data_IF_702069542726
#
_entry.id   IF_702069542726
#
_cell.length_a   1.000
_cell.length_b   1.000
_cell.length_c   1.000
_cell.angle_alpha   90.00
_cell.angle_beta   90.00
_cell.angle_gamma   90.00
#
_symmetry.space_group_name_H-M   'P 1'
#
loop_
_entity.id
_entity.type
_entity.pdbx_description
1 polymer ?
#
# COMPACT_ATOMS: atom_id res chain seq x y z
N UNK A 1 -3.65 10.63 -50.76
CA UNK A 1 -1.89 11.51 -51.14
C UNK A 1 -2.32 11.27 -52.70
N UNK A 2 -2.35 10.09 -53.28
CA UNK A 2 -2.61 9.31 -54.47
C UNK A 2 -4.23 10.24 -55.25
N UNK A 3 -5.55 10.04 -54.11
CA UNK A 3 -6.54 10.87 -55.17
C UNK A 3 -6.50 12.47 -55.14
N UNK A 4 -5.42 12.71 -54.63
CA UNK A 4 -5.32 14.58 -54.43
C UNK A 4 -4.65 14.80 -55.33
N UNK A 5 -3.87 14.30 -55.20
CA UNK A 5 -3.00 14.67 -56.97
C UNK A 5 -3.67 14.59 -57.81
N UNK A 6 -4.35 13.54 -58.02
CA UNK A 6 -5.72 13.33 -59.46
C UNK A 6 -6.46 14.54 -59.27
N UNK A 7 -7.20 14.59 -58.16
CA UNK A 7 -8.36 15.80 -58.13
C UNK A 7 -7.60 16.83 -58.23
N UNK A 8 -6.21 17.37 -58.17
CA UNK A 8 -5.82 18.53 -58.54
C UNK A 8 -5.49 19.59 -56.83
N UNK A 9 -5.50 18.89 -55.72
CA UNK A 9 -5.55 19.26 -54.62
C UNK A 9 -4.50 19.61 -54.19
N UNK A 10 -3.17 19.03 -54.47
CA UNK A 10 -1.84 18.53 -54.60
C UNK A 10 -0.93 18.71 -55.93
N UNK A 11 0.00 19.36 -55.89
CA UNK A 11 1.17 19.15 -56.93
C UNK A 11 1.86 17.97 -56.99
N UNK A 12 2.70 18.00 -57.79
CA UNK A 12 3.68 16.19 -58.24
C UNK A 12 4.78 16.48 -57.01
N UNK A 13 5.34 17.47 -56.72
CA UNK A 13 6.27 17.93 -55.84
C UNK A 13 5.76 17.44 -54.28
N UNK A 14 4.76 18.78 -54.07
CA UNK A 14 3.85 17.81 -52.63
C UNK A 14 3.56 16.32 -52.34
N UNK A 15 3.28 15.82 -53.50
CA UNK A 15 3.20 14.37 -53.65
C UNK A 15 4.41 13.72 -53.14
N UNK A 16 5.30 14.23 -53.95
CA UNK A 16 7.06 13.00 -53.55
C UNK A 16 6.99 13.38 -52.05
N UNK A 17 7.29 14.27 -51.83
CA UNK A 17 7.83 15.09 -50.68
C UNK A 17 7.09 14.47 -49.71
N UNK A 18 5.40 14.46 -49.28
CA UNK A 18 4.72 13.75 -48.13
C UNK A 18 4.63 12.26 -48.63
N UNK A 19 5.09 11.86 -49.71
CA UNK A 19 5.15 10.38 -49.44
C UNK A 19 6.26 9.46 -48.53
N UNK A 20 7.49 10.67 -49.24
CA UNK A 20 8.94 10.06 -48.74
C UNK A 20 8.86 10.70 -46.86
N UNK A 21 8.01 11.33 -46.19
CA UNK A 21 7.87 11.43 -44.77
C UNK A 21 6.97 10.24 -44.62
N UNK A 22 8.67 9.62 -43.42
CA UNK A 22 8.11 8.54 -43.18
C UNK A 22 6.77 8.79 -41.65
N UNK A 23 5.34 7.99 -41.23
CA UNK A 23 4.31 8.53 -40.64
C UNK A 23 4.97 9.01 -39.06
N UNK A 24 5.67 9.76 -38.78
CA UNK A 24 6.00 9.75 -37.39
C UNK A 24 4.89 10.03 -36.25
N UNK A 25 4.40 9.15 -36.02
CA UNK A 25 3.28 8.61 -34.97
C UNK A 25 4.22 9.60 -33.72
N UNK A 26 3.34 11.00 -33.44
CA UNK A 26 3.51 11.50 -31.98
C UNK A 26 2.89 10.50 -30.81
N UNK A 27 3.73 9.29 -30.19
CA UNK A 27 2.98 8.70 -29.79
C UNK A 27 2.22 9.33 -28.71
N UNK A 28 0.85 8.64 -28.28
CA UNK A 28 0.32 9.54 -27.37
C UNK A 28 1.23 9.79 -26.14
N UNK A 29 1.40 11.38 -25.70
CA UNK A 29 1.60 12.52 -24.65
C UNK A 29 1.15 11.00 -23.52
N UNK A 30 1.00 9.93 -22.99
CA UNK A 30 0.18 9.25 -21.85
C UNK A 30 0.67 10.51 -21.49
N UNK A 31 0.01 11.75 -20.76
CA UNK A 31 0.21 12.26 -19.63
C UNK A 31 0.13 11.25 -18.94
N UNK A 32 0.79 11.08 -17.89
CA UNK A 32 1.31 10.15 -16.98
C UNK A 32 0.19 10.05 -15.69
N UNK A 33 -0.50 10.78 -16.30
CA UNK A 33 -1.99 11.04 -14.94
C UNK A 33 -2.53 10.37 -14.13
N UNK A 34 -2.11 8.95 -14.47
CA UNK A 34 -2.82 7.90 -14.12
C UNK A 34 -1.64 6.89 -13.14
N UNK A 35 -0.66 7.47 -12.80
CA UNK A 35 0.85 6.47 -11.94
C UNK A 35 0.65 6.91 -10.23
N UNK A 36 -1.05 7.08 -9.71
CA UNK A 36 -1.43 6.90 -8.31
C UNK A 36 -2.23 6.09 -8.38
N UNK A 37 -1.85 5.35 -7.03
CA UNK A 37 -3.04 5.02 -5.89
C UNK A 37 -4.23 5.33 -6.28
N UNK A 38 -4.42 7.04 -5.96
CA UNK A 38 -5.22 7.13 -5.96
C UNK A 38 -6.29 7.55 -7.24
N UNK A 39 -5.80 8.25 -8.03
CA UNK A 39 -6.53 7.91 -9.62
C UNK A 39 -6.85 6.61 -9.34
N UNK A 40 -6.18 5.70 -9.55
CA UNK A 40 -6.67 4.29 -10.29
C UNK A 40 -7.83 3.59 -9.20
N UNK A 41 -8.13 4.20 -7.91
CA UNK A 41 -9.34 3.87 -7.53
C UNK A 41 -10.35 5.04 -7.70
N UNK A 42 -10.67 5.74 -8.20
CA UNK A 42 -11.12 6.70 -9.19
C UNK A 42 -11.32 6.46 -10.26
N UNK A 43 -11.05 5.51 -11.02
CA UNK A 43 -11.10 5.15 -12.11
C UNK A 43 -11.79 3.94 -12.06
N UNK A 44 -11.61 2.63 -10.85
CA UNK A 44 -12.47 1.40 -11.11
C UNK A 44 -14.00 1.85 -10.03
N UNK A 45 -13.47 2.79 -9.55
CA UNK A 45 -15.16 3.30 -9.08
C UNK A 45 -16.19 3.48 -10.09
N UNK A 46 -15.21 4.84 -11.02
CA UNK A 46 -16.15 4.88 -12.21
C UNK A 46 -16.53 3.98 -12.84
N UNK A 47 -15.79 3.06 -13.74
CA UNK A 47 -15.69 1.59 -14.42
C UNK A 47 -17.12 1.16 -13.92
N UNK A 48 -17.11 0.49 -12.76
CA UNK A 48 -17.96 -0.34 -11.48
C UNK A 48 -19.38 0.75 -12.22
N UNK A 49 -19.76 2.27 -11.81
CA UNK A 49 -20.53 2.59 -11.49
C UNK A 49 -21.27 3.15 -13.28
N UNK A 50 -19.91 3.88 -14.04
CA UNK A 50 -20.78 4.04 -15.26
C UNK A 50 -20.00 3.43 -16.38
N UNK A 51 -19.53 1.90 -16.43
CA UNK A 51 -19.14 1.51 -17.42
C UNK A 51 -17.65 2.18 -17.94
N UNK A 52 -16.93 1.14 -18.45
CA UNK A 52 -15.18 1.78 -19.29
C UNK A 52 -15.87 3.18 -20.46
N UNK A 53 -16.52 2.94 -20.87
CA UNK A 53 -17.18 3.93 -22.00
C UNK A 53 -17.30 5.24 -21.36
N UNK A 54 -17.58 5.66 -19.95
CA UNK A 54 -17.55 6.73 -19.15
C UNK A 54 -15.85 7.80 -18.80
N UNK A 55 -15.33 6.48 -18.57
CA UNK A 55 -13.83 7.13 -18.83
C UNK A 55 -13.19 7.70 -20.05
N UNK A 56 -13.33 6.84 -21.36
CA UNK A 56 -13.03 7.10 -22.74
C UNK A 56 -13.75 8.36 -23.60
N UNK A 57 -15.78 8.06 -23.38
CA UNK A 57 -16.26 9.42 -23.78
C UNK A 57 -15.65 10.79 -22.94
N UNK A 58 -15.41 10.73 -22.09
CA UNK A 58 -14.45 11.83 -21.26
C UNK A 58 -15.66 11.96 -20.89
N UNK A 59 -15.61 13.95 -19.88
CA UNK A 59 -16.68 14.70 -19.70
C UNK A 59 -17.05 14.44 -18.07
N UNK A 60 -16.66 14.05 -17.49
CA UNK A 60 -17.33 13.62 -15.89
C UNK A 60 -15.84 14.72 -15.01
N UNK A 61 -16.51 15.29 -14.10
CA UNK A 61 -15.69 16.30 -13.37
C UNK A 61 -16.11 15.30 -11.94
N UNK A 62 -15.06 15.00 -11.38
CA UNK A 62 -15.28 14.71 -10.21
C UNK A 62 -14.40 15.04 -8.91
N UNK A 63 -15.70 15.09 -7.92
CA UNK A 63 -14.64 15.97 -6.89
C UNK A 63 -14.43 14.72 -5.98
N UNK A 64 -13.61 14.56 -4.82
CA UNK A 64 -13.48 14.05 -4.35
C UNK A 64 -12.39 14.48 -2.78
N UNK A 65 -12.29 13.98 -1.70
CA UNK A 65 -11.72 14.34 -0.51
C UNK A 65 -10.82 14.09 -0.21
N UNK A 66 -9.65 14.02 -1.24
CA UNK A 66 -8.51 13.97 -1.03
C UNK A 66 -7.73 15.54 -0.68
N UNK A 67 -6.75 15.58 -0.06
CA UNK A 67 -5.70 16.73 0.40
C UNK A 67 -4.84 16.69 -0.39
N UNK A 68 -4.21 17.52 -1.60
CA UNK A 68 -3.17 17.39 -2.40
C UNK A 68 -2.07 17.60 -2.14
N UNK A 69 -1.79 18.59 -1.31
CA UNK A 69 -0.97 18.86 -0.78
C UNK A 69 -0.02 17.85 0.41
N UNK A 70 -1.74 17.47 1.29
CA UNK A 70 -0.96 16.46 2.66
C UNK A 70 -1.17 15.52 2.13
N UNK A 71 -1.00 14.79 0.53
CA UNK A 71 -0.97 13.53 -0.25
C UNK A 71 0.41 13.43 -0.97
N UNK A 72 0.89 14.51 -1.05
CA UNK A 72 2.35 14.74 -1.98
C UNK A 72 3.34 14.49 -0.96
N UNK A 73 2.98 15.12 0.29
CA UNK A 73 4.07 15.24 1.42
C UNK A 73 4.11 14.05 1.75
N UNK A 74 2.80 13.07 2.33
CA UNK A 74 2.62 12.01 2.37
C UNK A 74 3.45 10.70 1.37
N UNK A 75 3.22 10.87 1.08
CA UNK A 75 3.97 9.68 -0.36
C UNK A 75 5.47 10.39 -0.38
N UNK A 76 5.38 11.84 -0.67
CA UNK A 76 7.33 11.74 -0.49
C UNK A 76 7.87 11.33 0.78
N UNK A 77 7.27 11.10 2.30
CA UNK A 77 7.93 11.05 3.67
C UNK A 77 7.94 9.16 3.53
N UNK A 78 7.32 9.04 2.72
CA UNK A 78 7.10 7.23 2.92
C UNK A 78 7.95 6.82 1.67
N UNK A 79 8.48 7.24 0.74
CA UNK A 79 9.57 6.94 -0.09
C UNK A 79 10.50 7.28 0.91
N UNK A 80 11.11 8.36 0.97
CA UNK A 80 12.20 8.73 2.06
C UNK A 80 12.08 7.90 2.82
N UNK A 81 11.62 7.24 4.05
CA UNK A 81 11.68 6.64 4.70
C UNK A 81 11.77 5.72 4.47
N UNK A 82 11.34 4.53 3.40
CA UNK A 82 11.24 3.28 2.81
C UNK A 82 12.73 3.07 2.25
N UNK A 83 13.37 4.00 1.56
CA UNK A 83 15.19 4.22 1.70
C UNK A 83 16.32 4.09 2.56
N UNK A 84 15.43 5.03 3.57
CA UNK A 84 16.40 4.86 5.15
C UNK A 84 16.33 3.87 5.64
N UNK A 85 15.22 2.92 5.70
CA UNK A 85 15.34 1.64 6.10
C UNK A 85 15.77 0.93 5.68
N UNK A 86 15.77 0.76 4.25
CA UNK A 86 16.18 -0.53 3.30
C UNK A 86 17.77 0.16 3.61
N UNK A 87 18.44 1.24 3.43
CA UNK A 87 19.40 1.59 3.51
C UNK A 87 20.29 1.42 5.02
N UNK A 88 19.43 1.07 6.20
CA UNK A 88 19.90 0.43 7.51
C UNK A 88 19.90 -0.73 7.40
N UNK A 89 18.64 -1.09 7.44
CA UNK A 89 18.24 -2.83 7.42
C UNK A 89 18.98 -3.75 6.11
N UNK A 90 19.76 -3.37 5.02
CA UNK A 90 19.87 -4.18 3.99
C UNK A 90 18.33 -4.46 3.11
N UNK A 91 19.28 -5.56 1.97
CA UNK A 91 17.83 -5.95 1.23
C UNK A 91 17.93 -7.42 1.87
N UNK A 92 15.98 -7.33 1.46
CA UNK A 92 15.40 -8.28 2.21
C UNK A 92 16.08 -10.21 1.55
N UNK A 93 16.26 -11.09 2.05
CA UNK A 93 16.41 -12.24 1.71
C UNK A 93 15.09 -12.56 0.67
N UNK A 94 15.57 -12.80 -0.28
CA UNK A 94 13.87 -13.25 -1.24
C UNK A 94 13.27 -14.51 -1.31
N UNK A 95 12.16 -14.87 -0.94
CA UNK A 95 12.10 -16.65 -1.30
C UNK A 95 11.92 -16.62 -2.69
N UNK A 96 11.99 -18.29 -3.00
CA UNK A 96 11.92 -18.85 -3.90
C UNK A 96 11.04 -18.12 -5.25
N UNK A 97 9.48 -18.60 -4.10
CA UNK A 97 8.68 -17.61 -5.72
C UNK A 97 8.87 -16.28 -5.90
N UNK A 98 9.65 -15.24 -5.15
CA UNK A 98 9.84 -14.41 -5.41
C UNK A 98 10.94 -13.97 -5.92
N UNK A 99 12.07 -14.89 -6.21
CA UNK A 99 13.23 -14.98 -7.07
C UNK A 99 12.63 -15.23 -8.33
N UNK A 100 11.43 -16.03 -8.42
CA UNK A 100 10.71 -16.63 -9.31
C UNK A 100 9.83 -15.66 -10.42
N UNK A 101 9.22 -14.91 -9.47
CA UNK A 101 8.35 -13.79 -10.15
C UNK A 101 9.37 -13.15 -10.97
N UNK A 102 10.78 -12.08 -9.82
CA UNK A 102 11.37 -11.54 -10.64
C UNK A 102 11.71 -11.68 -11.64
N UNK A 103 12.81 -13.29 -11.80
CA UNK A 103 13.24 -13.71 -13.43
C UNK A 103 12.02 -13.83 -14.72
N UNK A 104 10.59 -14.12 -14.30
CA UNK A 104 9.65 -13.94 -14.98
C UNK A 104 9.21 -12.60 -15.96
N UNK A 105 9.62 -11.69 -14.62
CA UNK A 105 9.52 -10.10 -15.25
C UNK A 105 10.81 -9.79 -16.09
N UNK A 106 12.06 -10.12 -15.08
CA UNK A 106 13.18 -9.54 -16.31
C UNK A 106 13.20 -10.31 -17.60
N UNK A 107 12.60 -11.40 -17.92
CA UNK A 107 12.73 -12.13 -19.11
C UNK A 107 11.38 -11.85 -20.13
N UNK A 108 10.56 -11.51 -19.17
CA UNK A 108 9.31 -10.70 -20.68
C UNK A 108 9.42 -8.86 -20.70
N UNK A 109 10.43 -8.49 -20.35
CA UNK A 109 11.07 -7.28 -20.56
C UNK A 109 11.58 -6.70 -21.52
N UNK A 110 11.18 -6.75 -22.96
CA UNK A 110 11.74 -6.60 -24.35
C UNK A 110 12.52 -4.94 -24.23
N UNK A 111 13.82 -4.91 -23.60
CA UNK A 111 14.48 -3.44 -24.00
C UNK A 111 15.77 -4.06 -24.13
N UNK A 112 16.03 -2.73 -24.95
CA UNK A 112 16.97 -2.59 -25.71
C UNK A 112 17.58 -0.88 -25.27
N UNK A 113 18.90 -0.39 -25.94
CA UNK A 113 19.32 0.75 -25.98
C UNK A 113 18.31 2.15 -26.88
N UNK A 114 17.17 1.29 -27.55
CA UNK A 114 16.68 2.43 -28.18
C UNK A 114 15.45 2.08 -27.65
N UNK A 115 14.86 1.56 -26.89
CA UNK A 115 13.49 0.75 -26.31
C UNK A 115 13.36 1.63 -24.97
N UNK A 116 14.46 1.67 -24.43
CA UNK A 116 14.53 2.18 -22.99
C UNK A 116 13.62 3.67 -22.62
N UNK A 117 12.84 3.55 -21.56
CA UNK A 117 11.99 4.73 -21.27
C UNK A 117 12.44 5.43 -20.13
N UNK A 118 12.83 6.60 -20.00
CA UNK A 118 13.10 7.97 -18.57
C UNK A 118 12.11 7.43 -18.10
N UNK A 119 11.92 7.35 -16.74
CA UNK A 119 11.11 7.43 -15.97
C UNK A 119 10.75 5.86 -15.57
N UNK A 120 10.94 4.80 -16.20
CA UNK A 120 10.26 3.49 -15.79
C UNK A 120 11.13 2.25 -15.24
N UNK A 121 10.81 1.98 -14.49
CA UNK A 121 11.33 0.79 -13.07
C UNK A 121 11.21 -0.84 -14.10
N UNK A 122 12.61 -1.48 -13.94
CA UNK A 122 12.83 -2.14 -14.68
C UNK A 122 13.14 -3.52 -13.97
N UNK A 123 13.29 -4.82 -13.74
CA UNK A 123 13.87 -5.40 -12.94
C UNK A 123 15.00 -5.92 -13.86
N UNK A 124 16.68 -5.96 -13.18
CA UNK A 124 17.98 -5.87 -13.58
C UNK A 124 18.54 -6.86 -12.95
N UNK A 125 19.61 -7.82 -13.34
CA UNK A 125 20.22 -9.30 -12.97
C UNK A 125 21.24 -8.53 -12.52
N UNK A 126 21.49 -8.63 -11.49
CA UNK A 126 23.49 -8.43 -10.51
C UNK A 126 24.11 -9.17 -11.79
N UNK A 127 25.44 -8.32 -11.98
CA UNK A 127 26.25 -8.71 -12.94
C UNK A 127 27.96 -8.73 -11.59
N UNK A 128 27.51 -7.66 -10.66
CA UNK A 128 28.79 -7.51 -9.95
C UNK A 128 28.14 -6.22 -8.51
N UNK A 129 28.69 -7.16 -7.13
CA UNK A 129 28.59 -6.11 -6.11
C UNK A 129 29.91 -5.38 -5.58
N UNK A 130 30.29 -4.18 -5.91
CA UNK A 130 31.75 -3.97 -5.09
C UNK A 130 31.45 -2.68 -4.55
N UNK A 131 31.85 -2.73 -2.96
CA UNK A 131 31.22 -2.01 -2.26
C UNK A 131 29.91 -1.30 -2.60
N UNK A 132 29.41 -0.38 -2.40
CA UNK A 132 28.28 0.68 -2.73
C UNK A 132 27.72 0.75 -4.14
N UNK A 133 28.35 -0.33 -5.18
CA UNK A 133 28.33 0.05 -6.57
C UNK A 133 27.59 -1.19 -6.65
N UNK A 134 26.75 -1.30 -7.81
CA UNK A 134 26.56 -2.28 -8.40
C UNK A 134 26.44 -2.08 -10.20
N UNK A 135 26.42 -3.09 -10.86
CA UNK A 135 26.58 -3.45 -12.34
C UNK A 135 25.89 -4.42 -12.41
N UNK A 136 24.60 -3.99 -13.26
CA UNK A 136 24.04 -4.88 -13.67
C UNK A 136 23.17 -5.46 -15.25
N UNK A 137 22.47 -6.08 -15.66
CA UNK A 137 21.61 -5.95 -16.66
C UNK A 137 20.02 -5.65 -16.82
N UNK A 138 19.50 -5.25 -17.70
CA UNK A 138 18.77 -5.52 -18.06
C UNK A 138 17.98 -5.89 -19.53
N UNK A 139 17.78 -7.18 -20.00
CA UNK A 139 17.66 -7.53 -20.74
C UNK A 139 19.06 -7.18 -21.88
N UNK A 140 19.21 -6.75 -22.65
CA UNK A 140 20.55 -5.90 -23.50
C UNK A 140 20.98 -4.48 -23.57
N UNK A 141 20.57 -3.98 -22.27
CA UNK A 141 21.41 -2.95 -21.54
C UNK A 141 22.00 -3.29 -20.10
N UNK A 142 23.55 -2.33 -20.59
CA UNK A 142 23.97 -2.61 -18.99
C UNK A 142 24.11 -1.41 -18.54
N UNK A 143 23.73 -1.45 -16.92
CA UNK A 143 23.52 -0.67 -15.89
C UNK A 143 24.31 -0.58 -14.87
N UNK A 144 24.98 0.89 -14.47
CA UNK A 144 25.11 0.66 -12.96
C UNK A 144 24.44 1.79 -11.90
N UNK A 145 24.57 1.37 -10.93
CA UNK A 145 24.12 2.27 -9.49
C UNK A 145 24.40 1.97 -8.48
N UNK A 146 24.50 3.39 -8.10
CA UNK A 146 24.91 3.40 -6.21
C UNK A 146 23.69 2.72 -5.40
N UNK A 147 24.21 2.08 -4.63
CA UNK A 147 23.41 1.46 -3.48
C UNK A 147 23.83 2.01 -2.23
N UNK A 148 22.66 3.01 -1.47
CA UNK A 148 23.18 3.40 -0.18
C UNK A 148 22.94 3.03 1.08
N UNK A 149 23.93 2.59 1.56
CA UNK A 149 23.74 2.05 2.85
C UNK A 149 24.12 0.81 2.76
N UNK A 150 23.70 -0.21 3.86
CA UNK A 150 24.12 -1.72 3.57
C UNK A 150 23.46 -2.20 2.24
N UNK A 151 24.14 -2.95 1.99
CA UNK A 151 24.37 -4.16 0.92
C UNK A 151 24.09 -5.46 1.25
N UNK A 152 23.33 -5.71 2.52
CA UNK A 152 23.71 -7.32 2.80
C UNK A 152 22.48 -7.79 1.99
N UNK A 153 22.40 -9.13 1.82
CA UNK A 153 21.46 -9.74 0.83
C UNK A 153 22.09 -9.45 -0.77
N UNK A 154 22.29 -8.66 -0.95
CA UNK A 154 22.68 -8.35 -2.03
C UNK A 154 23.86 -9.13 -2.68
N UNK A 155 24.03 -10.04 -4.37
CA UNK A 155 24.60 -11.27 -4.52
C UNK A 155 24.59 -10.83 -5.99
N UNK A 156 25.95 -11.17 -6.78
CA UNK A 156 25.88 -11.73 -8.09
C UNK A 156 24.53 -12.40 -8.42
N UNK A 157 24.02 -12.22 -9.56
CA UNK A 157 22.83 -13.03 -10.12
C UNK A 157 22.09 -13.14 -9.34
N UNK A 158 21.33 -12.19 -8.20
CA UNK A 158 20.50 -11.61 -7.78
C UNK A 158 19.59 -10.61 -8.57
N UNK A 159 18.53 -10.50 -8.35
CA UNK A 159 17.71 -9.42 -8.79
C UNK A 159 17.34 -8.40 -8.16
N UNK A 160 17.22 -7.26 -9.27
CA UNK A 160 16.79 -5.65 -8.08
C UNK A 160 16.24 -4.93 -8.96
N UNK A 161 14.84 -4.00 -8.59
CA UNK A 161 13.77 -3.50 -8.68
C UNK A 161 15.22 -1.49 -9.05
N UNK A 162 15.44 -1.33 -10.54
CA UNK A 162 16.13 0.01 -10.98
C UNK A 162 14.80 1.08 -11.34
N UNK A 163 15.25 2.28 -11.37
CA UNK A 163 14.55 3.31 -12.13
C UNK A 163 15.60 3.74 -13.32
N UNK A 164 15.21 4.05 -14.54
CA UNK A 164 15.94 4.75 -15.25
C UNK A 164 15.38 5.85 -15.00
N UNK A 165 16.11 7.30 -14.60
CA UNK A 165 15.86 8.63 -14.36
C UNK A 165 15.77 9.21 -15.68
N UNK A 166 15.50 11.08 -15.28
CA UNK A 166 15.41 11.35 -16.87
C UNK A 166 16.92 11.72 -17.07
N UNK A 167 17.69 12.04 -16.51
CA UNK A 167 18.95 12.38 -16.56
C UNK A 167 20.01 11.23 -17.09
N UNK A 168 19.51 10.45 -17.02
CA UNK A 168 19.79 8.54 -17.84
C UNK A 168 20.70 8.29 -16.97
N UNK A 169 20.40 8.33 -15.66
CA UNK A 169 20.78 7.37 -14.24
C UNK A 169 19.86 6.57 -14.11
N UNK A 170 20.41 5.56 -13.48
CA UNK A 170 19.54 4.13 -12.71
C UNK A 170 20.03 4.82 -11.38
N UNK A 171 18.93 4.60 -10.67
CA UNK A 171 18.59 4.47 -9.17
C UNK A 171 17.91 2.86 -8.79
N UNK A 172 18.54 2.78 -7.86
CA UNK A 172 17.96 1.13 -7.21
C UNK A 172 16.66 1.64 -6.64
N UNK A 173 15.84 1.20 -5.92
CA UNK A 173 14.30 1.39 -5.67
C UNK A 173 14.36 -0.09 -4.53
N UNK A 174 14.07 0.81 -3.42
CA UNK A 174 13.72 -0.31 -2.53
C UNK A 174 12.77 -1.53 -2.68
N UNK A 175 13.19 -2.56 -1.94
CA UNK A 175 12.34 -3.96 -1.96
C UNK A 175 10.86 -3.45 -0.82
N UNK A 176 11.34 -2.85 0.04
CA UNK A 176 10.25 -2.44 1.32
C UNK A 176 9.11 -1.78 0.82
N UNK A 177 8.07 -1.63 1.33
CA UNK A 177 6.60 -1.20 1.07
C UNK A 177 5.74 -0.90 2.16
N UNK A 178 5.59 0.09 2.36
CA UNK A 178 4.60 0.69 3.14
C UNK A 178 3.12 1.31 2.95
N UNK A 179 2.55 1.96 3.25
CA UNK A 179 1.09 2.33 3.22
C UNK A 179 1.20 3.57 4.03
N UNK A 180 0.74 4.95 3.60
CA UNK A 180 0.24 5.88 4.15
C UNK A 180 -1.36 6.20 4.16
N UNK A 181 -2.26 6.12 5.00
CA UNK A 181 -3.41 6.51 4.82
C UNK A 181 -4.05 7.45 6.30
N UNK A 182 -4.82 8.18 5.58
CA UNK A 182 -5.72 9.69 6.50
C UNK A 182 -7.18 9.99 6.23
N UNK A 183 -8.03 9.46 7.50
CA UNK A 183 -8.98 9.48 7.55
C UNK A 183 -9.51 10.71 8.48
N UNK A 184 -10.26 12.18 7.98
CA UNK A 184 -11.02 12.42 8.60
C UNK A 184 -11.86 12.03 9.22
N UNK A 185 -12.09 12.37 10.45
CA UNK A 185 -12.42 11.64 11.66
C UNK A 185 -14.43 11.94 12.05
N UNK A 186 -14.37 12.92 11.72
CA UNK A 186 -15.71 13.79 11.60
C UNK A 186 -16.67 13.45 10.33
N UNK A 187 -15.95 12.98 9.51
CA UNK A 187 -16.54 12.58 8.37
C UNK A 187 -16.47 11.77 7.45
N UNK A 188 -15.59 10.56 7.78
CA UNK A 188 -14.77 9.28 7.11
C UNK A 188 -14.60 9.65 5.77
N UNK A 189 -14.00 10.99 5.43
CA UNK A 189 -13.37 11.46 3.82
C UNK A 189 -11.51 11.13 4.07
N UNK A 190 -11.71 10.24 3.04
CA UNK A 190 -9.86 9.97 2.75
C UNK A 190 -9.40 11.18 2.41
N UNK A 191 -8.45 11.41 3.14
CA UNK A 191 -7.77 12.93 2.95
C UNK A 191 -6.39 12.14 2.03
N UNK A 192 -5.71 11.32 2.37
CA UNK A 192 -4.75 10.63 2.05
C UNK A 192 -4.56 9.60 1.86
N UNK A 193 -4.08 8.45 0.56
CA UNK A 193 -3.92 6.74 0.25
C UNK A 193 -2.79 6.65 -0.68
N UNK A 194 -1.82 6.14 0.20
CA UNK A 194 -0.20 6.19 -0.73
C UNK A 194 -0.45 4.61 0.00
N UNK A 195 -0.38 3.69 -1.14
CA UNK A 195 -0.97 1.91 -1.33
C UNK A 195 0.75 1.34 -1.44
N UNK A 196 1.78 2.21 -1.37
CA UNK A 196 3.60 1.60 -1.92
C UNK A 196 3.91 2.19 -2.12
N UNK A 197 5.34 2.12 -2.13
CA UNK A 197 7.09 2.60 -2.29
C UNK A 197 6.24 3.65 -3.95
N UNK A 198 6.03 3.37 -5.13
CA UNK A 198 5.77 3.21 -5.72
C UNK A 198 4.80 2.88 -7.19
N UNK A 199 3.71 3.38 -7.48
CA UNK A 199 2.83 3.12 -8.37
C UNK A 199 3.10 2.09 -9.66
N UNK A 200 3.92 2.54 -10.34
CA UNK A 200 4.93 1.35 -11.56
C UNK A 200 5.35 0.50 -10.83
N UNK A 201 5.78 0.61 -10.22
CA UNK A 201 6.31 -0.78 -9.26
C UNK A 201 5.54 -1.83 -8.86
N UNK A 202 4.89 -1.42 -8.58
CA UNK A 202 3.49 -2.31 -8.21
C UNK A 202 1.72 -1.41 -8.25
N UNK A 203 1.27 -2.02 -8.43
CA UNK A 203 -0.34 -1.24 -8.44
C UNK A 203 -1.16 -1.66 -7.26
N UNK A 204 -0.62 -2.67 -6.65
CA UNK A 204 -1.07 -3.40 -6.15
C UNK A 204 -1.29 -2.53 -4.86
N UNK A 205 -2.84 -1.39 -4.17
CA UNK A 205 -2.84 -0.63 -3.27
C UNK A 205 -2.98 -1.30 -1.72
N UNK A 206 -1.88 -1.52 -0.81
CA UNK A 206 -1.82 -2.17 0.51
C UNK A 206 -2.56 -1.25 1.26
N UNK A 207 -3.17 -0.17 1.00
CA UNK A 207 -3.95 0.49 1.76
C UNK A 207 -5.27 -0.19 2.45
N UNK A 208 -5.97 -0.59 1.30
CA UNK A 208 -7.34 -1.72 0.83
C UNK A 208 -7.22 -3.04 0.64
N UNK A 209 -5.95 -3.43 0.34
CA UNK A 209 -5.99 -4.79 -0.11
C UNK A 209 -5.35 -5.89 0.89
N UNK A 210 -4.32 -5.07 1.24
CA UNK A 210 -2.98 -5.80 1.75
C UNK A 210 -3.83 -6.57 3.27
N UNK A 211 -3.68 -7.46 3.51
CA UNK A 211 -4.28 -7.94 4.77
C UNK A 211 -3.17 -8.76 5.96
N UNK A 212 -2.71 -7.73 6.63
CA UNK A 212 -1.71 -7.80 7.79
C UNK A 212 -2.20 -7.85 9.21
N UNK A 213 -1.46 -9.07 10.06
CA UNK A 213 -1.43 -8.55 11.25
C UNK A 213 -1.36 -7.08 12.18
N UNK A 214 -2.44 -6.65 12.62
CA UNK A 214 -2.09 -5.56 13.57
C UNK A 214 -1.01 -5.38 14.62
N UNK A 215 -1.07 -6.82 15.12
CA UNK A 215 -0.45 -6.80 16.73
C UNK A 215 -0.95 -5.97 17.45
N UNK A 216 -0.48 -5.09 18.57
CA UNK A 216 -0.80 -4.56 19.41
C UNK A 216 -1.70 -3.55 18.94
N UNK A 217 -2.15 -3.03 17.83
CA UNK A 217 -2.81 -2.54 17.29
C UNK A 217 -4.61 -2.48 17.53
N UNK A 218 -4.42 -4.08 17.54
CA UNK A 218 -6.16 -4.44 18.11
C UNK A 218 -6.49 -4.16 19.87
N UNK A 219 -5.74 -4.50 20.33
CA UNK A 219 -5.72 -4.19 21.61
C UNK A 219 -6.78 -2.83 21.97
N UNK A 220 -7.06 -1.83 21.57
CA UNK A 220 -7.85 -1.01 22.09
C UNK A 220 -8.96 -1.40 21.78
N UNK A 221 -9.44 -2.07 21.42
CA UNK A 221 -10.49 -2.74 20.90
C UNK A 221 -11.12 -3.27 21.95
N UNK A 222 -10.33 -4.10 22.29
CA UNK A 222 -10.67 -5.14 23.90
C UNK A 222 -11.20 -4.18 25.00
N UNK A 223 -10.50 -3.32 25.07
CA UNK A 223 -10.06 -2.76 26.09
C UNK A 223 -11.33 -1.62 26.33
N UNK A 224 -11.99 -0.94 25.01
CA UNK A 224 -12.82 -0.54 24.30
C UNK A 224 -14.14 -1.38 25.12
N UNK A 225 -14.45 -2.97 24.74
CA UNK A 225 -15.14 -3.93 24.90
C UNK A 225 -15.19 -3.67 26.47
N UNK A 226 -14.34 -4.06 27.31
CA UNK A 226 -14.23 -3.51 28.82
C UNK A 226 -14.83 -2.46 29.42
N UNK A 227 -14.36 -1.40 28.79
CA UNK A 227 -14.97 -0.27 29.29
C UNK A 227 -16.59 0.32 29.39
N UNK A 228 -16.99 -1.03 27.77
CA UNK A 228 -18.39 -0.94 27.59
C UNK A 228 -19.22 -2.06 28.60
N UNK A 229 -18.33 -2.50 29.52
CA UNK A 229 -18.54 -3.67 30.20
C UNK A 229 -18.50 -3.41 31.46
N UNK A 230 -18.08 -2.27 32.14
CA UNK A 230 -18.03 -1.76 33.17
C UNK A 230 -16.92 -1.61 33.95
N UNK A 231 -15.66 -2.11 33.19
CA UNK A 231 -14.02 -1.91 33.27
C UNK A 231 -14.12 -0.15 33.24
N UNK A 232 -13.11 0.11 34.58
CA UNK A 232 -12.89 1.25 34.66
C UNK A 232 -10.92 1.70 34.25
N UNK A 233 -10.46 2.65 33.89
CA UNK A 233 -9.42 2.91 33.82
C UNK A 233 -8.31 2.59 35.18
N UNK A 234 -9.15 2.30 36.29
CA UNK A 234 -8.16 1.70 37.28
C UNK A 234 -8.59 0.36 37.73
N UNK A 235 -9.36 -0.24 36.80
CA UNK A 235 -9.64 -2.09 37.33
C UNK A 235 -8.47 -2.22 37.08
N UNK A 236 -8.36 -3.24 38.18
CA UNK A 236 -6.73 -4.27 37.93
C UNK A 236 -7.59 -5.57 36.94
N UNK A 237 -6.38 -5.56 36.43
CA UNK A 237 -5.83 -7.15 35.51
C UNK A 237 -4.66 -7.43 35.98
N UNK A 238 -4.56 -8.88 36.03
CA UNK A 238 -3.75 -9.74 35.62
C UNK A 238 -2.61 -9.48 34.59
N UNK A 239 -1.70 -9.74 35.29
CA UNK A 239 -0.39 -9.87 34.62
C UNK A 239 0.72 -10.88 34.98
N UNK A 240 0.16 -11.99 34.73
CA UNK A 240 0.54 -13.53 35.39
C UNK A 240 0.80 -14.66 33.75
N UNK A 241 1.42 -15.65 34.52
CA UNK A 241 2.10 -16.94 33.53
C UNK A 241 0.51 -17.59 33.35
N UNK A 242 -0.58 -17.26 32.86
CA UNK A 242 -1.69 -18.15 32.57
C UNK A 242 -1.83 -18.60 31.23
N UNK A 243 -1.89 -19.95 31.47
CA UNK A 243 -2.33 -21.06 30.46
C UNK A 243 -3.36 -21.34 29.68
N UNK A 244 -3.38 -20.98 28.64
CA UNK A 244 -4.35 -21.21 27.73
C UNK A 244 -4.27 -22.35 26.87
N UNK A 245 -5.39 -23.33 26.56
CA UNK A 245 -4.92 -24.01 25.45
C UNK A 245 -5.18 -24.10 24.14
N UNK A 246 -4.07 -24.35 23.04
CA UNK A 246 -3.57 -23.68 21.73
C UNK A 246 -4.65 -25.41 20.70
N UNK A 247 -5.52 -24.84 20.14
CA UNK A 247 -6.36 -25.82 19.44
C UNK A 247 -5.33 -26.12 17.67
N UNK A 248 -4.85 -25.06 17.76
CA UNK A 248 -3.80 -25.10 16.39
C UNK A 248 -2.42 -26.48 16.41
N UNK A 249 -2.01 -26.11 17.29
CA UNK A 249 -0.73 -26.85 17.98
C UNK A 249 -1.22 -27.75 18.93
N UNK A 250 -2.33 -27.90 19.54
CA UNK A 250 -2.95 -29.19 19.99
C UNK A 250 -2.10 -28.92 21.49
N UNK A 251 -1.59 -27.95 22.16
CA UNK A 251 -0.78 -27.45 24.02
C UNK A 251 -1.19 -26.54 24.01
N UNK A 252 -1.00 -26.27 25.60
CA UNK A 252 -0.51 -25.03 25.77
C UNK A 252 0.18 -23.80 25.73
N UNK A 253 -0.73 -22.82 25.65
CA UNK A 253 0.02 -21.39 25.44
C UNK A 253 0.13 -20.67 26.59
N UNK A 254 1.15 -20.19 26.64
CA UNK A 254 1.05 -19.22 28.17
C UNK A 254 1.94 -17.61 27.24
N UNK A 255 0.84 -16.76 27.13
CA UNK A 255 1.08 -15.47 26.64
C UNK A 255 2.55 -14.36 27.31
N UNK A 256 3.31 -14.60 26.57
CA UNK A 256 4.90 -13.62 27.43
C UNK A 256 4.64 -12.12 27.15
N UNK A 257 4.92 -11.02 27.87
CA UNK A 257 5.32 -10.31 27.77
C UNK A 257 6.49 -9.69 26.72
N UNK A 258 6.87 -8.64 25.89
CA UNK A 258 8.17 -8.17 25.01
C UNK A 258 9.53 -8.26 26.08
N UNK A 259 8.79 -8.45 27.08
CA UNK A 259 10.68 -8.13 28.20
C UNK A 259 10.40 -9.60 29.00
N UNK A 260 9.43 -10.04 28.26
CA UNK A 260 9.69 -11.16 29.29
C UNK A 260 9.08 -11.43 30.96
N UNK A 261 8.77 -10.23 31.30
CA UNK A 261 8.65 -9.88 32.73
C UNK A 261 7.18 -9.85 33.11
N UNK A 262 6.51 -10.58 33.90
CA UNK A 262 5.19 -10.46 34.80
C UNK A 262 4.90 -9.79 35.60
N UNK A 263 4.21 -8.82 35.71
CA UNK A 263 4.31 -7.36 36.75
C UNK A 263 3.10 -7.80 37.90
N UNK A 264 2.32 -8.91 37.90
CA UNK A 264 1.05 -9.05 39.09
C UNK A 264 0.19 -8.17 38.57
N UNK A 265 -0.39 -7.75 39.79
CA UNK A 265 -1.84 -6.56 39.08
C UNK A 265 -1.28 -5.47 38.99
N UNK A 266 -1.91 -4.99 37.67
CA UNK A 266 -1.97 -4.12 36.95
C UNK A 266 -2.66 -3.44 36.42
N UNK A 267 -3.16 -2.15 36.68
CA UNK A 267 -4.70 -1.14 36.33
C UNK A 267 -4.36 -1.55 34.85
N UNK A 268 -5.57 -0.90 34.25
CA UNK A 268 -6.17 -1.01 32.89
C UNK A 268 -5.97 -0.14 31.83
N UNK A 269 -5.88 0.69 32.05
CA UNK A 269 -4.80 1.87 31.92
C UNK A 269 -3.21 1.63 31.43
N UNK A 270 -2.63 0.97 32.53
CA UNK A 270 -1.05 0.77 31.96
C UNK A 270 -0.74 -0.43 31.63
N UNK A 271 -1.77 -1.71 31.69
CA UNK A 271 -1.75 -2.80 30.95
C UNK A 271 -1.69 -2.27 29.24
N UNK A 272 -2.80 -1.20 29.25
CA UNK A 272 -2.73 -1.18 27.86
C UNK A 272 -1.44 0.20 27.51
N UNK A 273 -1.33 1.05 28.25
CA UNK A 273 -0.16 1.59 27.51
C UNK A 273 1.26 1.21 27.13
N UNK A 274 1.05 -0.33 28.46
CA UNK A 274 2.54 -0.91 28.26
C UNK A 274 2.59 -1.88 27.19
N UNK A 275 1.01 -1.84 26.48
CA UNK A 275 0.81 -3.23 25.47
C UNK A 275 1.18 -4.65 26.29
N UNK A 276 1.12 -5.09 27.79
CA UNK A 276 1.10 -6.14 28.05
C UNK A 276 -0.11 -6.69 27.51
N UNK A 277 0.75 -8.19 26.89
CA UNK A 277 0.53 -9.34 26.63
C UNK A 277 -0.76 -9.81 27.32
N UNK A 278 -0.07 -10.64 28.28
CA UNK A 278 -0.47 -11.90 29.43
C UNK A 278 -1.95 -11.08 29.73
N UNK A 279 -1.35 -9.92 30.44
CA UNK A 279 -2.91 -8.85 31.06
C UNK A 279 -4.10 -8.69 29.89
N UNK A 280 -3.48 -8.87 28.50
CA UNK A 280 -4.97 -8.48 27.43
C UNK A 280 -5.25 -9.43 27.13
N UNK A 281 -4.72 -11.07 27.13
CA UNK A 281 -5.10 -12.02 27.08
C UNK A 281 -5.64 -12.22 27.89
N UNK A 282 -5.76 -12.23 29.39
CA UNK A 282 -6.41 -12.21 30.75
C UNK A 282 -7.82 -11.76 30.33
N UNK A 283 -7.50 -10.41 30.21
CA UNK A 283 -8.56 -9.64 29.91
C UNK A 283 -9.60 -9.90 28.92
N UNK A 284 -9.34 -10.48 27.98
CA UNK A 284 -10.31 -11.29 26.78
C UNK A 284 -11.24 -12.61 27.42
N UNK A 285 -9.89 -12.93 28.28
CA UNK A 285 -10.53 -14.14 29.04
C UNK A 285 -11.66 -13.78 29.81
N UNK A 286 -11.31 -12.87 30.09
CA UNK A 286 -12.71 -12.52 31.30
C UNK A 286 -13.94 -11.85 30.39
N UNK A 287 -13.76 -11.24 29.33
CA UNK A 287 -15.19 -10.56 28.44
C UNK A 287 -15.70 -11.48 27.71
N UNK A 288 -15.14 -12.74 27.48
CA UNK A 288 -14.98 -13.69 26.36
C UNK A 288 -15.46 -13.08 24.58
N UNK A 289 -15.18 -14.14 23.84
CA UNK A 289 -14.84 -13.68 22.13
C UNK A 289 -16.06 -12.64 21.60
N UNK A 290 -16.98 -13.13 21.82
CA UNK A 290 -17.94 -12.61 21.77
C UNK A 290 -18.41 -11.02 21.37
N UNK A 291 -18.78 -10.53 22.85
CA UNK A 291 -18.57 -8.81 23.30
C UNK A 291 -17.43 -8.41 22.36
N UNK A 292 -15.94 -8.76 22.51
CA UNK A 292 -15.02 -8.36 21.43
C UNK A 292 -15.32 -7.99 20.26
N UNK A 293 -15.88 -9.13 19.68
CA UNK A 293 -15.62 -9.60 18.18
C UNK A 293 -17.04 -8.68 17.57
N UNK A 294 -18.17 -8.29 18.42
CA UNK A 294 -19.39 -7.70 17.85
C UNK A 294 -18.84 -5.98 18.01
N UNK A 295 -17.91 -5.58 19.18
CA UNK A 295 -17.49 -4.40 19.18
C UNK A 295 -16.23 -4.20 18.10
N UNK A 296 -15.77 -4.88 17.63
CA UNK A 296 -14.64 -4.49 16.40
C UNK A 296 -15.40 -4.62 15.27
N UNK A 297 -16.50 -5.13 14.61
CA UNK A 297 -17.45 -4.89 13.75
C UNK A 297 -18.26 -3.88 13.84
N UNK A 298 -18.89 -3.20 15.27
CA UNK A 298 -19.25 -2.16 14.86
C UNK A 298 -18.45 -1.40 15.04
N UNK A 299 -17.00 -0.97 14.92
CA UNK A 299 -15.86 -0.66 15.28
C UNK A 299 -15.74 -0.49 13.25
N UNK A 300 -15.71 -1.14 12.64
CA UNK A 300 -15.29 -0.91 11.18
C UNK A 300 -14.89 -2.21 10.43
N UNK A 301 -14.50 -3.29 11.58
CA UNK A 301 -13.62 -4.37 11.05
C UNK A 301 -14.84 -5.09 10.39
N UNK A 302 -14.63 -5.98 8.66
CA UNK A 302 -15.49 -6.70 8.58
C UNK A 302 -15.03 -7.73 7.86
N UNK A 303 -13.36 -8.81 8.45
CA UNK A 303 -13.31 -9.84 8.66
C UNK A 303 -13.35 -10.33 9.63
N UNK A 304 -13.60 -11.88 9.43
CA UNK A 304 -13.83 -12.82 10.30
C UNK A 304 -13.41 -12.61 10.85
N UNK A 305 -13.45 -12.84 12.23
CA UNK A 305 -12.53 -12.42 13.99
C UNK A 305 -12.51 -14.16 14.35
N UNK A 306 -11.61 -14.91 14.39
CA UNK A 306 -11.22 -16.36 14.88
C UNK A 306 -11.54 -15.96 16.42
N UNK A 307 -11.96 -17.32 17.19
CA UNK A 307 -12.13 -17.41 18.85
C UNK A 307 -11.15 -18.13 19.29
N UNK A 308 -10.00 -17.74 19.53
CA UNK A 308 -8.86 -17.95 19.75
C UNK A 308 -7.87 -16.88 20.51
N UNK A 309 -7.44 -17.55 21.47
CA UNK A 309 -6.65 -16.05 22.35
C UNK A 309 -5.57 -15.21 21.68
N UNK A 310 -5.08 -15.73 21.27
CA UNK A 310 -3.84 -14.77 20.60
C UNK A 310 -4.69 -14.18 20.02
N UNK A 311 -6.07 -13.38 19.37
CA UNK A 311 -6.28 -12.55 18.66
C UNK A 311 -6.27 -11.45 19.40
N UNK A 312 -6.18 -11.07 20.75
CA UNK A 312 -5.85 -10.10 21.80
C UNK A 312 -4.47 -9.83 21.55
N UNK A 313 -3.72 -10.75 20.64
CA UNK A 313 -2.01 -10.27 20.30
C UNK A 313 -2.20 -9.55 18.64
N UNK A 314 -3.57 -9.95 18.50
CA UNK A 314 -3.80 -9.48 16.98
C UNK A 314 -3.05 -10.03 15.69
N UNK A 315 -3.00 -11.77 15.89
CA UNK A 315 -2.95 -12.46 15.18
C UNK A 315 -3.81 -12.66 13.72
N UNK A 316 -5.03 -12.18 14.33
CA UNK A 316 -5.61 -11.76 13.02
C UNK A 316 -5.43 -10.98 11.69
N UNK A 317 -5.58 -10.95 10.19
CA UNK A 317 -5.15 -10.06 9.23
C UNK A 317 -6.41 -9.42 9.27
N UNK A 318 -6.06 -7.88 9.07
CA UNK A 318 -6.74 -6.63 8.72
C UNK A 318 -6.17 -5.84 8.01
N UNK A 319 -6.66 -5.06 7.14
CA UNK A 319 -6.53 -4.10 6.14
C UNK A 319 -6.25 -2.27 6.93
N UNK A 320 -5.30 -2.09 6.57
CA UNK A 320 -5.20 -0.56 7.43
C UNK A 320 -6.23 0.40 7.26
N UNK A 321 -7.47 0.21 6.54
CA UNK A 321 -8.15 1.02 6.13
C UNK A 321 -9.49 0.24 6.98
N UNK A 322 -9.55 -0.71 7.35
CA UNK A 322 -10.28 -1.26 8.67
C UNK A 322 -9.70 -0.73 10.27
N UNK A 323 -8.40 -0.86 10.33
CA UNK A 323 -7.49 -0.28 11.38
C UNK A 323 -7.86 1.64 11.68
N UNK A 324 -7.46 2.07 10.25
CA UNK A 324 -7.67 3.37 10.54
C UNK A 324 -8.76 3.50 11.02
N UNK A 325 -10.15 3.18 10.07
CA UNK A 325 -11.64 3.05 10.69
C UNK A 325 -11.70 3.06 12.68
N UNK A 326 -11.28 2.09 12.99
CA UNK A 326 -11.43 1.82 13.73
C UNK A 326 -11.12 2.88 14.97
N UNK A 327 -9.94 3.61 14.72
CA UNK A 327 -9.09 4.53 15.46
C UNK A 327 -9.83 6.05 14.84
N UNK A 328 -10.30 6.09 13.66
CA UNK A 328 -11.11 7.04 13.46
C UNK A 328 -12.30 7.08 14.46
N UNK A 329 -13.00 6.24 14.72
CA UNK A 329 -14.27 6.19 15.65
C UNK A 329 -13.53 6.10 16.68
N UNK A 330 -12.70 6.24 17.33
CA UNK A 330 -12.61 7.00 18.52
C UNK A 330 -11.52 8.33 18.58
N UNK A 331 -11.39 8.74 17.71
CA UNK A 331 -11.50 10.32 17.57
C UNK A 331 -12.35 11.35 16.92
N UNK A 332 -13.54 10.48 16.69
CA UNK A 332 -14.77 10.78 16.82
C UNK A 332 -15.63 11.07 18.23
N UNK A 333 -15.39 10.55 18.87
CA UNK A 333 -16.16 10.01 20.23
C UNK A 333 -17.07 8.73 20.07
N UNK A 334 -16.24 8.15 19.78
CA UNK A 334 -17.27 6.85 19.69
C UNK A 334 -18.36 6.95 18.52
N UNK A 335 -18.24 7.81 17.39
CA UNK A 335 -19.45 7.72 16.38
C UNK A 335 -18.54 6.86 15.34
N UNK A 336 -18.82 5.91 14.38
CA UNK A 336 -18.17 5.56 13.20
C UNK A 336 -18.71 6.45 11.96
N UNK A 337 -17.85 7.15 11.47
CA UNK A 337 -18.41 7.10 10.12
C UNK A 337 -17.77 6.10 8.70
N UNK A 338 -18.69 5.93 8.07
CA UNK A 338 -17.86 5.06 6.74
C UNK A 338 -16.99 5.74 6.14
N UNK A 339 -15.47 5.24 5.53
CA UNK A 339 -14.54 5.68 4.87
C UNK A 339 -14.90 5.69 3.13
N UNK A 340 -15.18 7.06 3.09
CA UNK A 340 -15.01 7.63 1.48
C UNK A 340 -14.23 8.45 0.95
N UNK A 341 -14.13 8.41 -0.73
CA UNK A 341 -12.96 8.81 -1.01
C UNK A 341 -13.81 10.18 -2.35
N UNK A 342 -15.12 10.22 -3.11
CA UNK A 342 -15.78 10.76 -4.07
C UNK A 342 -16.81 11.41 -3.21
N UNK A 343 -16.92 12.50 -3.06
CA UNK A 343 -17.65 13.85 -2.85
C UNK A 343 -19.35 14.08 -3.61
N UNK A 344 -18.32 14.47 -5.00
CA UNK A 344 -19.29 14.78 -6.09
C UNK A 344 -18.66 14.52 -7.65
N UNK A 345 -20.15 13.56 -8.87
CA UNK A 345 -19.79 13.84 -10.02
C UNK A 345 -20.50 14.16 -10.38
N UNK A 346 -20.40 15.22 -11.65
CA UNK A 346 -20.73 16.62 -12.42
C UNK A 346 -20.74 15.87 -14.04
N UNK A 347 -21.30 15.87 -14.88
CA UNK A 347 -21.38 15.55 -16.06
C UNK A 347 -20.64 16.61 -16.93
N UNK A 348 -20.44 16.86 -18.34
CA UNK A 348 -19.82 18.14 -19.03
C UNK A 348 -21.17 19.30 -19.11
N UNK A 349 -22.07 18.91 -19.00
CA UNK A 349 -24.18 19.77 -18.87
C UNK A 349 -23.51 20.24 -17.60
N UNK A 350 -23.17 20.14 -16.51
CA UNK A 350 -23.29 20.55 -15.20
C UNK A 350 -24.42 20.28 -14.23
N UNK A 351 -25.03 18.80 -15.18
CA UNK A 351 -25.48 17.70 -13.82
C UNK A 351 -24.94 17.02 -12.79
N UNK A 352 -25.53 17.10 -11.50
CA UNK A 352 -24.68 16.75 -10.72
C UNK A 352 -25.30 14.91 -11.04
N UNK A 353 -24.46 13.93 -10.74
CA UNK A 353 -24.65 12.57 -11.25
C UNK A 353 -24.37 11.25 -9.74
N UNK A 354 -24.04 12.32 -9.12
CA UNK A 354 -23.79 11.96 -7.48
C UNK A 354 -22.70 12.66 -6.92
N UNK A 355 -23.67 12.98 -5.21
CA UNK A 355 -23.36 13.39 -3.91
C UNK A 355 -23.30 12.84 -2.57
#
# INVERSE_FOLDING_TARGET
LMRMLEEGYIDEYQYQRCIEKPIRLVGIIKTDTFNDYFVELIRQWVVERYGEDAISRGGLKIYTTIDKDLHYYAQKRLQNWLEEMQARVGFPKLFKDEIESLKQKYESQNVNPETIIANSIYVAKIKSVSKNKITFTIDEVEGKAFVKGSIVNLQKDGYVYVKYTEDKKFKVLPFLEGVVLSIDSKTGGIRVIVGGYEFRKSQFNRALQSKRQPGSAIKPIIYATAIQNGYTQISVLKDEPISFWDYSQNKEWVPKNYDGIYRGNVILRTALAKSLNAATVYLLSQLDFDPVIATAYRLGIRQKLPKYYSLALGSTELTPIELATVYATFGNQGTRCEPYYIRKVVDRNGNILYQ
#
